data_IF_049015109071
#
_entry.id   IF_049015109071
#
_cell.length_a   1.000
_cell.length_b   1.000
_cell.length_c   1.000
_cell.angle_alpha   90.00
_cell.angle_beta   90.00
_cell.angle_gamma   90.00
#
_symmetry.space_group_name_H-M   'P 1'
#
loop_
_entity.id
_entity.type
_entity.pdbx_description
1 polymer ?
#
# COMPACT_ATOMS: atom_id res chain seq x y z
N UNK A 1 6.72 7.13 -17.84
CA UNK A 1 6.59 5.92 -17.09
C UNK A 1 4.82 5.96 -16.82
N UNK A 2 4.17 6.68 -17.02
CA UNK A 2 2.64 6.47 -16.90
C UNK A 2 2.15 5.56 -18.14
N UNK A 3 2.78 6.29 -19.25
CA UNK A 3 2.18 5.35 -20.63
C UNK A 3 2.01 3.81 -20.81
N UNK A 4 3.54 3.32 -20.84
CA UNK A 4 4.05 2.07 -20.25
C UNK A 4 2.97 0.88 -19.36
N UNK A 5 2.65 2.35 -18.27
CA UNK A 5 2.01 1.05 -17.40
C UNK A 5 0.29 0.92 -17.59
N UNK A 6 0.04 1.90 -18.25
CA UNK A 6 -1.58 2.03 -18.95
C UNK A 6 -1.86 0.89 -20.21
N UNK A 7 -0.86 0.90 -21.03
CA UNK A 7 -0.50 -0.35 -22.13
C UNK A 7 -0.49 -1.85 -21.66
N UNK A 8 0.40 -1.82 -20.82
CA UNK A 8 0.27 -3.14 -20.23
C UNK A 8 -0.69 -3.74 -19.35
N UNK A 9 -1.39 -2.93 -18.66
CA UNK A 9 -2.85 -3.12 -17.64
C UNK A 9 -3.82 -3.07 -18.80
N UNK A 10 -3.68 -2.50 -19.78
CA UNK A 10 -5.32 -2.12 -20.90
C UNK A 10 -6.27 -1.87 -20.45
N UNK A 11 -6.31 -0.81 -19.23
CA UNK A 11 -7.56 -0.19 -17.66
C UNK A 11 -7.86 0.60 -18.34
N UNK A 12 -9.29 0.52 -19.42
CA UNK A 12 -9.95 1.63 -19.47
C UNK A 12 -10.28 2.97 -18.54
N UNK A 13 -10.49 2.44 -17.59
CA UNK A 13 -10.89 3.32 -16.49
C UNK A 13 -9.54 4.01 -15.65
N UNK A 14 -8.13 4.09 -16.61
CA UNK A 14 -7.09 4.94 -15.80
C UNK A 14 -6.84 5.84 -16.62
N UNK A 15 -7.60 7.63 -16.70
CA UNK A 15 -7.15 8.63 -17.04
C UNK A 15 -5.47 8.97 -17.11
N UNK A 16 -5.09 9.17 -18.20
CA UNK A 16 -3.27 9.13 -18.48
C UNK A 16 -2.85 10.84 -17.13
N UNK A 17 -3.66 11.36 -17.37
CA UNK A 17 -3.66 12.95 -16.57
C UNK A 17 -3.78 12.77 -15.40
N UNK A 18 -4.49 11.35 -14.72
CA UNK A 18 -4.58 11.75 -13.37
C UNK A 18 -3.67 10.61 -12.56
N UNK A 19 -3.06 9.56 -13.61
CA UNK A 19 -2.18 8.78 -13.19
C UNK A 19 -1.13 9.65 -13.24
N UNK A 20 -0.58 10.03 -13.91
CA UNK A 20 0.40 11.18 -13.96
C UNK A 20 0.65 12.07 -12.82
N UNK A 21 -0.58 12.58 -12.58
CA UNK A 21 -0.31 13.80 -11.73
C UNK A 21 -0.15 12.89 -10.22
N UNK A 22 -0.79 11.43 -10.26
CA UNK A 22 -0.78 10.77 -8.96
C UNK A 22 1.19 10.22 -8.77
N UNK A 23 1.88 9.71 -10.01
CA UNK A 23 2.56 9.47 -10.00
C UNK A 23 3.62 10.62 -9.73
N UNK A 24 3.44 11.76 -10.51
CA UNK A 24 4.27 12.43 -9.56
C UNK A 24 3.94 13.55 -8.22
N UNK A 25 2.98 12.59 -7.60
CA UNK A 25 2.67 13.37 -5.97
C UNK A 25 3.34 12.37 -5.35
N UNK A 26 4.10 13.78 -4.54
CA UNK A 26 4.74 13.14 -3.24
C UNK A 26 4.41 12.38 -2.35
N UNK A 27 3.06 12.46 -2.40
CA UNK A 27 2.26 11.37 -1.17
C UNK A 27 2.56 9.78 -1.59
N UNK A 28 2.79 9.43 -3.23
CA UNK A 28 3.01 8.18 -3.30
C UNK A 28 4.77 7.51 -2.93
N UNK A 29 4.87 7.26 -1.52
CA UNK A 29 6.12 6.64 -1.33
C UNK A 29 6.09 4.63 -1.58
N UNK A 30 6.62 4.75 -2.66
CA UNK A 30 7.26 3.48 -3.00
C UNK A 30 7.95 2.83 -1.68
N UNK A 31 7.86 3.02 -0.48
CA UNK A 31 9.08 2.75 0.59
C UNK A 31 8.77 0.88 0.91
N UNK A 32 9.79 0.19 1.03
CA UNK A 32 10.03 -1.46 1.97
C UNK A 32 9.41 -1.43 3.18
N UNK A 33 9.41 -0.28 3.95
CA UNK A 33 9.41 -0.05 5.32
C UNK A 33 7.86 0.25 5.20
N UNK A 34 7.12 -1.15 6.20
CA UNK A 34 5.55 -1.17 6.47
C UNK A 34 5.24 0.15 6.97
N UNK A 35 4.62 0.96 6.36
CA UNK A 35 3.69 2.09 6.81
C UNK A 35 2.49 2.01 7.25
N UNK A 36 1.94 2.83 8.78
CA UNK A 36 0.48 2.78 9.18
C UNK A 36 -0.28 1.41 8.92
N UNK A 37 0.50 -0.09 8.78
CA UNK A 37 -0.42 -1.30 9.12
C UNK A 37 -1.04 -1.25 9.99
N UNK A 38 -0.40 -1.16 11.06
CA UNK A 38 -1.22 -1.24 12.80
C UNK A 38 -2.79 -0.31 11.88
N UNK A 39 -2.96 0.81 11.70
CA UNK A 39 -4.15 1.43 11.66
C UNK A 39 -5.22 0.80 11.09
N UNK A 40 -4.44 0.23 9.36
CA UNK A 40 -5.43 -0.12 8.83
C UNK A 40 -6.05 -1.62 9.05
N UNK A 41 -5.08 -1.95 9.46
CA UNK A 41 -5.63 -3.75 10.30
C UNK A 41 -6.79 -3.09 11.73
N UNK A 42 -6.50 -2.25 12.22
CA UNK A 42 -7.57 -1.58 13.38
C UNK A 42 -9.04 -1.32 12.04
N UNK A 43 -8.86 -0.96 11.20
CA UNK A 43 -9.92 -0.30 10.39
C UNK A 43 -10.35 -1.39 10.06
N UNK A 44 -9.36 -2.47 9.42
CA UNK A 44 -10.48 -4.04 8.55
C UNK A 44 -11.06 -4.84 9.88
N UNK A 45 -10.32 -4.78 11.02
CA UNK A 45 -10.98 -5.40 12.31
C UNK A 45 -12.12 -4.68 12.63
N UNK A 46 -12.71 -3.64 12.21
CA UNK A 46 -13.36 -2.51 12.89
C UNK A 46 -14.35 -2.98 11.57
N UNK A 47 -14.33 -3.01 10.41
CA UNK A 47 -15.53 -3.58 9.43
C UNK A 47 -15.56 -4.89 9.23
N UNK A 48 -15.16 -5.85 10.51
CA UNK A 48 -15.31 -7.19 10.06
C UNK A 48 -14.32 -7.71 9.11
N UNK A 49 -13.42 -7.22 8.62
CA UNK A 49 -12.88 -7.80 7.46
C UNK A 49 -11.51 -9.14 7.85
N UNK A 50 -10.91 -8.34 9.08
CA UNK A 50 -10.12 -9.42 9.39
C UNK A 50 -10.66 -9.74 11.14
N UNK A 51 -10.80 -10.94 11.37
CA UNK A 51 -11.50 -11.68 12.59
C UNK A 51 -10.16 -11.54 13.87
N UNK A 52 -9.05 -11.60 13.52
CA UNK A 52 -8.34 -11.48 14.44
C UNK A 52 -6.89 -10.53 14.19
N UNK A 53 -6.75 -9.83 15.37
CA UNK A 53 -6.18 -8.85 14.76
C UNK A 53 -4.60 -9.55 15.35
N UNK A 54 -3.92 -9.21 14.33
CA UNK A 54 -2.18 -9.54 14.78
C UNK A 54 -1.75 -8.15 15.98
N UNK A 55 -0.95 -8.67 16.99
CA UNK A 55 -0.77 -7.98 18.14
C UNK A 55 0.57 -7.02 17.41
N UNK A 56 1.07 -7.29 16.42
CA UNK A 56 2.30 -6.07 15.59
C UNK A 56 1.73 -6.35 14.21
N UNK A 57 2.55 -5.24 13.46
CA UNK A 57 2.57 -5.26 11.77
C UNK A 57 3.49 -6.30 11.87
N UNK A 58 4.69 -6.85 13.02
CA UNK A 58 5.75 -8.05 12.32
C UNK A 58 4.84 -8.99 12.37
N UNK A 59 3.74 -9.42 12.53
CA UNK A 59 3.04 -10.76 12.88
C UNK A 59 2.61 -11.01 11.08
N UNK A 60 2.25 -9.87 10.11
CA UNK A 60 2.18 -9.85 8.84
C UNK A 60 3.07 -10.19 8.00
N UNK A 61 4.76 -9.13 8.10
CA UNK A 61 5.84 -9.10 7.23
C UNK A 61 6.86 -9.98 7.39
N UNK A 62 7.58 -10.53 6.76
CA UNK A 62 8.79 -11.57 6.51
C UNK A 62 9.58 -10.83 7.48
N UNK A 63 10.23 -11.79 8.68
CA UNK A 63 11.69 -11.17 9.29
C UNK A 63 12.46 -10.25 8.84
N UNK A 64 12.51 -10.40 7.38
CA UNK A 64 13.85 -9.47 6.92
C UNK A 64 12.73 -7.86 6.72
N UNK A 65 11.60 -7.94 7.16
CA UNK A 65 11.39 -6.53 7.14
C UNK A 65 11.18 -5.93 8.43
N UNK A 66 11.32 -6.57 9.80
CA UNK A 66 10.93 -6.33 11.02
C UNK A 66 12.20 -5.61 11.45
N UNK A 67 13.40 -5.27 11.07
CA UNK A 67 14.04 -4.52 10.98
C UNK A 67 14.15 -3.33 10.31
N UNK A 68 12.95 -2.73 9.23
CA UNK A 68 12.91 -1.67 9.12
C UNK A 68 11.63 -1.08 9.87
N UNK A 69 12.13 0.77 10.16
CA UNK A 69 11.18 1.20 11.06
C UNK A 69 9.75 0.89 10.59
N UNK A 70 9.13 0.64 10.72
CA UNK A 70 7.67 0.52 10.39
C UNK A 70 6.33 0.42 11.38
N UNK A 71 5.83 0.82 11.11
CA UNK A 71 4.38 1.18 12.18
C UNK A 71 2.81 0.35 11.59
#
# INVERSE_FOLDING_TARGET
AARLYIELTKDKNLDEVELAALLASKNLEFTKTPSNVGKMIEFMHRVGLVKSKPASWKDLFFPEAHGLPGS
#
